data_IF_086713513352
#
_entry.id   IF_086713513352
#
_cell.length_a   1.000
_cell.length_b   1.000
_cell.length_c   1.000
_cell.angle_alpha   90.00
_cell.angle_beta   90.00
_cell.angle_gamma   90.00
#
_symmetry.space_group_name_H-M   'P 1'
#
loop_
_entity.id
_entity.type
_entity.pdbx_description
1 polymer ?
#
# COMPACT_ATOMS: atom_id res chain seq x y z
N UNK A 1 -41.01 33.92 51.26
CA UNK A 1 -40.95 33.32 52.63
C UNK A 1 -40.56 32.63 53.20
N UNK A 2 -39.77 32.62 54.16
CA UNK A 2 -39.27 31.36 55.43
C UNK A 2 -39.59 29.67 55.07
N UNK A 3 -38.36 28.58 54.43
CA UNK A 3 -38.06 28.18 55.26
C UNK A 3 -38.48 26.94 56.24
N UNK A 4 -37.88 25.99 55.80
CA UNK A 4 -37.52 24.56 57.41
C UNK A 4 -36.81 23.71 56.09
N UNK A 5 -35.13 23.94 57.24
CA UNK A 5 -34.08 22.75 56.73
C UNK A 5 -34.71 20.97 57.69
N UNK A 6 -34.21 20.57 56.72
CA UNK A 6 -33.92 19.13 57.64
C UNK A 6 -32.57 18.21 57.30
N UNK A 7 -31.72 19.31 58.09
CA UNK A 7 -30.38 18.63 58.00
C UNK A 7 -29.86 17.79 59.02
N UNK A 8 -29.21 16.38 58.89
CA UNK A 8 -28.42 15.68 59.57
C UNK A 8 -29.00 14.19 59.05
N UNK A 9 -27.72 13.23 58.91
CA UNK A 9 -27.21 12.29 59.40
C UNK A 9 -27.38 11.07 58.42
N UNK A 10 -26.63 10.51 58.49
CA UNK A 10 -24.87 10.34 58.65
C UNK A 10 -24.27 9.30 57.65
N UNK A 11 -23.16 9.97 57.34
CA UNK A 11 -21.70 9.53 57.07
C UNK A 11 -21.88 8.23 57.27
N UNK A 12 -21.71 7.50 56.04
CA UNK A 12 -20.38 6.67 55.28
C UNK A 12 -20.61 6.16 53.77
N UNK A 13 -19.29 6.41 53.35
CA UNK A 13 -18.69 6.53 51.85
C UNK A 13 -17.53 7.35 51.14
N UNK A 14 -16.47 7.81 52.62
CA UNK A 14 -15.02 8.43 51.84
C UNK A 14 -14.67 7.18 52.16
N UNK A 15 -14.57 6.43 50.62
CA UNK A 15 -12.77 6.24 50.23
C UNK A 15 -13.09 5.43 48.89
N UNK A 16 -11.83 5.91 48.10
CA UNK A 16 -11.95 5.44 46.66
C UNK A 16 -12.99 5.89 45.79
N UNK A 17 -12.76 6.56 44.67
CA UNK A 17 -11.35 6.82 44.02
C UNK A 17 -11.42 8.32 43.49
N UNK A 18 -10.63 8.82 44.40
CA UNK A 18 -9.98 10.01 43.93
C UNK A 18 -8.52 10.86 43.21
N UNK A 19 -8.56 9.59 42.72
CA UNK A 19 -7.07 8.99 42.55
C UNK A 19 -7.19 8.18 40.55
N UNK A 20 -7.52 8.93 39.63
CA UNK A 20 -7.67 8.99 38.07
C UNK A 20 -7.27 10.10 37.63
N UNK A 21 -6.39 11.32 37.83
CA UNK A 21 -6.48 12.49 37.35
C UNK A 21 -5.07 12.17 36.96
N UNK A 22 -3.94 11.28 36.80
CA UNK A 22 -3.06 11.37 36.51
C UNK A 22 -2.44 9.59 36.38
N UNK A 23 -3.24 9.53 34.78
CA UNK A 23 -2.29 8.18 33.80
C UNK A 23 -2.98 8.19 32.95
N UNK A 24 -2.81 8.59 31.67
CA UNK A 24 -1.89 8.16 30.95
C UNK A 24 -1.24 9.24 30.09
N UNK A 25 0.06 9.53 29.55
CA UNK A 25 0.24 9.61 28.65
C UNK A 25 -0.09 8.71 27.86
N UNK A 26 -1.19 8.23 27.31
CA UNK A 26 -1.14 6.83 26.58
C UNK A 26 -0.62 7.84 25.15
N UNK A 27 1.29 6.82 25.34
CA UNK A 27 1.86 7.01 23.93
C UNK A 27 0.91 6.26 23.53
N UNK A 28 0.29 6.85 21.80
CA UNK A 28 -0.21 6.10 21.18
C UNK A 28 0.23 5.23 20.52
N UNK A 29 -0.30 3.95 21.11
CA UNK A 29 0.41 2.63 20.75
C UNK A 29 0.30 3.43 19.02
N UNK A 30 1.16 3.74 18.07
CA UNK A 30 1.55 3.91 16.61
C UNK A 30 0.77 2.30 16.01
N UNK A 31 -0.70 3.12 15.38
CA UNK A 31 -1.04 1.90 14.77
C UNK A 31 0.09 1.08 13.49
N UNK A 32 -0.47 -0.19 13.24
CA UNK A 32 0.19 -1.21 12.80
C UNK A 32 0.91 -0.04 11.28
N UNK A 33 1.88 -0.25 10.55
CA UNK A 33 2.20 0.77 9.58
C UNK A 33 1.71 0.08 8.42
N UNK A 34 1.32 -1.28 8.29
CA UNK A 34 0.79 -2.23 7.28
C UNK A 34 -0.36 -2.64 8.07
N UNK A 35 -1.57 -3.00 6.94
CA UNK A 35 -2.42 -3.36 7.35
C UNK A 35 -3.16 -4.35 6.20
N UNK A 36 -3.81 -5.85 6.14
CA UNK A 36 -4.33 -6.33 5.20
C UNK A 36 -5.34 -6.10 4.62
N UNK A 37 -6.03 -5.44 3.03
CA UNK A 37 -7.41 -5.16 3.14
C UNK A 37 -7.90 -6.77 2.36
N UNK A 38 -8.64 -6.71 2.09
CA UNK A 38 -9.27 -8.11 1.49
C UNK A 38 -8.80 -9.06 1.64
N UNK A 39 -8.54 -9.42 2.87
CA UNK A 39 -7.36 -11.00 2.93
C UNK A 39 -8.37 -11.78 2.58
N UNK A 40 -9.69 -11.85 2.22
CA UNK A 40 -10.40 -13.37 1.80
C UNK A 40 -9.88 -13.50 0.16
N UNK A 41 -9.35 -12.71 -0.45
CA UNK A 41 -9.22 -12.64 -1.82
C UNK A 41 -7.38 -12.54 -2.06
N UNK A 42 -6.46 -13.31 -1.53
CA UNK A 42 -5.47 -13.24 -1.78
C UNK A 42 -4.41 -11.62 -1.10
N UNK A 43 -5.99 -10.65 -0.82
CA UNK A 43 -5.21 -9.63 0.09
C UNK A 43 -4.69 -8.40 -0.91
N UNK A 44 -4.25 -7.39 0.08
CA UNK A 44 -3.52 -6.47 -0.44
C UNK A 44 -3.36 -5.71 0.81
N UNK A 45 -1.83 -4.49 0.48
CA UNK A 45 -1.26 -4.09 1.94
C UNK A 45 -1.56 -2.65 1.85
N UNK A 46 -2.49 -2.19 3.23
CA UNK A 46 -2.31 -1.01 2.97
C UNK A 46 -1.79 -0.45 3.78
N UNK A 47 -0.72 1.05 3.63
CA UNK A 47 0.21 1.67 4.45
C UNK A 47 -0.20 2.48 5.08
N UNK A 48 -0.28 2.68 6.44
CA UNK A 48 -0.93 4.25 7.60
C UNK A 48 0.12 5.10 7.04
N UNK A 49 1.35 4.94 6.66
CA UNK A 49 2.37 5.57 6.36
C UNK A 49 2.04 5.78 4.76
N UNK A 50 2.85 6.79 3.88
CA UNK A 50 2.73 6.83 2.57
C UNK A 50 4.12 5.81 1.83
N UNK A 51 4.09 5.10 1.14
CA UNK A 51 5.21 4.70 0.93
C UNK A 51 6.25 5.90 -0.03
N UNK A 52 7.76 6.04 0.25
CA UNK A 52 8.67 6.68 -0.81
C UNK A 52 8.59 6.97 -1.80
N UNK A 53 7.54 6.96 -2.54
CA UNK A 53 7.59 7.02 -4.26
C UNK A 53 7.83 7.71 -5.01
N UNK A 54 8.42 7.85 -6.34
CA UNK A 54 9.54 8.83 -7.13
C UNK A 54 8.63 10.22 -7.35
N UNK A 55 7.39 9.47 -7.13
CA UNK A 55 6.14 10.93 -7.35
C UNK A 55 6.09 12.12 -6.10
N UNK A 56 5.92 10.96 -4.48
CA UNK A 56 6.00 11.31 -3.50
C UNK A 56 7.52 12.21 -2.97
N UNK A 57 8.42 11.73 -3.46
CA UNK A 57 9.52 12.32 -3.30
C UNK A 57 9.88 13.23 -3.91
N UNK A 58 9.77 13.10 -5.20
CA UNK A 58 9.76 14.49 -6.23
C UNK A 58 8.93 15.88 -5.84
N UNK A 59 8.01 15.64 -5.54
CA UNK A 59 7.08 16.75 -4.71
C UNK A 59 7.78 17.04 -3.20
N UNK A 60 7.41 16.63 -2.17
CA UNK A 60 8.23 16.91 -1.19
C UNK A 60 9.34 17.44 -1.09
N UNK A 61 9.77 16.75 -2.07
CA UNK A 61 11.34 18.33 -1.94
C UNK A 61 10.95 19.23 -3.44
N UNK A 62 10.24 19.50 -3.59
CA UNK A 62 9.91 20.94 -4.76
C UNK A 62 10.57 20.48 -5.77
N UNK A 63 10.65 19.22 -6.61
CA UNK A 63 11.11 19.06 -8.19
C UNK A 63 10.05 18.49 -8.58
N UNK A 64 8.52 19.22 -8.18
CA UNK A 64 7.39 18.15 -9.03
C UNK A 64 7.30 18.99 -10.42
N UNK A 65 8.10 19.88 -10.76
CA UNK A 65 8.46 20.51 -12.34
C UNK A 65 9.23 19.89 -12.92
N UNK A 66 10.67 19.97 -12.40
CA UNK A 66 11.85 19.58 -13.21
C UNK A 66 11.84 18.05 -13.34
N UNK A 67 11.13 17.25 -12.30
CA UNK A 67 11.16 15.69 -12.14
C UNK A 67 9.36 15.37 -13.12
N UNK A 68 8.74 16.24 -13.46
CA UNK A 68 7.51 15.92 -14.33
C UNK A 68 7.66 14.75 -15.14
N UNK A 69 8.62 14.57 -15.84
CA UNK A 69 8.83 12.94 -16.91
C UNK A 69 9.25 12.23 -16.20
N UNK A 70 9.74 11.91 -15.11
CA UNK A 70 10.21 11.11 -14.06
C UNK A 70 8.73 10.23 -13.30
N UNK A 71 7.77 11.54 -12.99
CA UNK A 71 6.74 11.37 -12.16
C UNK A 71 5.97 10.61 -13.54
N UNK A 72 5.28 11.04 -14.33
CA UNK A 72 5.04 10.71 -15.61
C UNK A 72 5.19 9.05 -16.07
N UNK A 73 6.54 8.93 -16.50
CA UNK A 73 7.28 7.51 -16.71
C UNK A 73 7.10 6.60 -15.36
N UNK A 74 6.72 6.86 -14.26
CA UNK A 74 6.68 5.83 -13.41
C UNK A 74 5.40 5.86 -13.53
N UNK A 75 4.03 6.66 -13.74
CA UNK A 75 2.56 6.16 -13.58
C UNK A 75 2.37 5.40 -14.89
N UNK A 76 3.10 5.89 -15.92
CA UNK A 76 2.90 5.27 -17.36
C UNK A 76 3.68 3.53 -17.40
N UNK A 77 4.31 3.69 -16.37
CA UNK A 77 5.47 2.23 -16.56
C UNK A 77 4.64 1.10 -15.70
N UNK A 78 3.34 1.62 -14.48
CA UNK A 78 2.28 0.89 -14.37
C UNK A 78 1.01 0.51 -14.98
N UNK A 79 0.83 1.68 -15.92
CA UNK A 79 -0.11 0.99 -17.16
C UNK A 79 0.33 0.08 -18.47
N UNK A 80 1.85 -0.71 -17.72
CA UNK A 80 2.40 -1.08 -18.68
C UNK A 80 2.63 -3.05 -18.28
N UNK A 81 2.05 -3.54 -19.21
CA UNK A 81 2.36 -5.11 -18.39
C UNK A 81 3.16 -5.34 -18.76
N UNK A 82 3.67 -6.47 -17.55
CA UNK A 82 5.16 -7.50 -18.03
C UNK A 82 6.40 -6.54 -17.74
N UNK A 83 7.24 -7.35 -18.67
CA UNK A 83 8.44 -6.92 -18.89
C UNK A 83 8.81 -5.10 -19.07
N UNK A 84 8.18 -4.58 -19.72
CA UNK A 84 8.50 -3.95 -20.84
C UNK A 84 8.05 -2.79 -19.29
N UNK A 85 6.73 -2.24 -19.06
CA UNK A 85 6.81 -1.57 -17.65
C UNK A 85 7.50 -1.69 -16.37
N UNK A 86 8.30 -3.01 -16.32
CA UNK A 86 9.12 -3.29 -15.19
C UNK A 86 10.90 -2.74 -15.39
N UNK A 87 10.81 -2.65 -16.75
CA UNK A 87 12.43 -2.11 -17.72
C UNK A 87 12.07 -0.03 -17.32
N UNK A 88 11.60 -0.14 -17.91
CA UNK A 88 10.78 1.67 -17.93
C UNK A 88 10.73 2.42 -16.31
N UNK A 89 10.22 1.36 -15.18
CA UNK A 89 10.21 1.48 -14.06
C UNK A 89 11.70 1.75 -13.88
N UNK A 90 12.49 0.78 -14.02
CA UNK A 90 14.13 0.75 -13.71
C UNK A 90 14.76 1.85 -14.24
N UNK A 91 14.70 2.20 -15.57
CA UNK A 91 15.15 3.19 -16.12
C UNK A 91 14.71 4.46 -15.16
N UNK A 92 13.53 4.53 -15.02
CA UNK A 92 12.87 5.99 -14.08
C UNK A 92 13.58 5.79 -12.55
N UNK A 93 13.80 4.86 -12.19
CA UNK A 93 14.27 5.08 -10.77
C UNK A 93 16.19 5.82 -10.80
N UNK A 94 16.72 4.95 -12.26
CA UNK A 94 17.77 6.14 -12.37
C UNK A 94 17.97 7.24 -12.28
N UNK A 95 17.12 8.00 -13.27
CA UNK A 95 16.43 9.04 -13.59
C UNK A 95 16.47 9.93 -12.21
N UNK A 96 15.72 9.63 -11.92
CA UNK A 96 14.50 9.90 -10.54
C UNK A 96 15.58 9.89 -8.93
N UNK A 97 16.90 9.25 -9.14
CA UNK A 97 17.86 8.86 -8.18
C UNK A 97 18.98 9.95 -8.45
N UNK A 98 19.54 10.07 -9.58
CA UNK A 98 20.09 11.29 -10.20
C UNK A 98 19.48 12.96 -9.80
N UNK A 99 17.96 13.07 -9.89
CA UNK A 99 17.76 14.34 -9.51
C UNK A 99 17.37 14.53 -8.25
N UNK A 100 17.40 13.52 -7.47
CA UNK A 100 17.06 13.38 -5.89
C UNK A 100 18.34 13.68 -4.76
N UNK A 101 19.49 12.90 -5.52
CA UNK A 101 20.68 13.21 -4.78
C UNK A 101 21.15 14.37 -4.42
N UNK A 102 21.22 15.40 -5.59
CA UNK A 102 21.69 16.61 -5.24
C UNK A 102 20.80 17.41 -4.12
N UNK A 103 19.67 17.06 -3.99
CA UNK A 103 18.99 17.49 -2.73
C UNK A 103 18.32 16.97 -1.17
N UNK A 104 18.70 15.58 -1.16
CA UNK A 104 19.11 14.70 -0.47
C UNK A 104 20.28 14.42 0.30
N UNK A 105 21.12 14.14 -0.68
CA UNK A 105 22.13 13.82 -0.48
C UNK A 105 22.15 12.44 0.72
N UNK A 106 23.80 12.13 0.87
CA UNK A 106 23.76 10.57 1.79
C UNK A 106 22.78 10.81 3.30
N UNK A 107 22.43 11.83 3.57
CA UNK A 107 21.40 11.77 4.78
C UNK A 107 19.95 11.22 4.85
N UNK A 108 19.93 12.18 3.22
CA UNK A 108 18.28 12.05 3.19
C UNK A 108 17.71 10.45 2.57
N UNK A 109 19.01 9.91 1.80
CA UNK A 109 19.10 8.40 1.17
C UNK A 109 18.72 7.29 2.52
N UNK A 110 19.56 8.10 3.42
CA UNK A 110 19.45 6.78 4.61
C UNK A 110 18.29 7.01 5.23
N UNK A 111 17.45 8.20 5.31
CA UNK A 111 16.23 8.00 5.99
C UNK A 111 14.98 7.97 4.62
N UNK A 112 15.19 7.34 3.93
CA UNK A 112 14.46 6.98 2.65
C UNK A 112 14.78 5.49 3.11
N UNK A 113 15.84 5.22 3.11
CA UNK A 113 16.53 3.28 3.22
C UNK A 113 15.19 3.13 4.39
N UNK A 114 15.46 3.95 5.73
CA UNK A 114 15.35 3.79 6.88
C UNK A 114 13.49 3.62 6.88
N UNK A 115 12.58 4.34 6.55
CA UNK A 115 11.46 4.36 6.07
C UNK A 115 10.94 2.81 5.48
N UNK A 116 11.68 2.76 4.50
CA UNK A 116 11.34 1.74 3.50
C UNK A 116 11.76 0.51 4.68
N UNK A 117 12.44 0.39 5.73
CA UNK A 117 12.62 -0.68 6.37
C UNK A 117 11.82 -0.61 7.35
N UNK A 118 10.87 0.31 7.96
CA UNK A 118 9.96 0.16 8.85
C UNK A 118 8.53 -0.44 8.24
N UNK A 119 8.81 0.20 6.81
CA UNK A 119 7.22 -0.67 6.18
C UNK A 119 7.42 -2.18 5.72
N UNK A 120 9.05 -2.72 5.56
CA UNK A 120 8.82 -3.92 5.24
C UNK A 120 8.91 -4.97 6.70
N UNK A 121 9.13 -4.21 7.87
CA UNK A 121 9.47 -5.09 9.34
C UNK A 121 7.56 -4.55 9.55
N UNK A 122 6.87 -3.83 9.30
CA UNK A 122 5.45 -3.78 9.78
C UNK A 122 4.69 -5.05 8.92
N UNK A 123 5.47 -4.99 7.70
CA UNK A 123 4.62 -5.93 6.59
C UNK A 123 4.82 -7.12 7.19
N UNK A 124 5.88 -7.64 7.79
CA UNK A 124 6.46 -9.20 8.33
C UNK A 124 5.68 -9.17 9.62
N UNK A 125 5.60 -8.50 10.35
CA UNK A 125 4.78 -8.56 11.44
C UNK A 125 3.35 -9.19 11.13
N UNK A 126 2.77 -9.25 10.10
CA UNK A 126 1.21 -9.36 9.92
C UNK A 126 1.48 -10.92 9.51
N UNK A 127 2.95 -11.70 9.22
CA UNK A 127 2.82 -13.09 9.62
C UNK A 127 2.11 -14.27 8.83
N UNK A 128 2.02 -15.47 9.76
CA UNK A 128 0.75 -15.83 9.13
C UNK A 128 -0.70 -15.72 8.83
N UNK A 129 -0.74 -14.81 8.64
CA UNK A 129 -2.26 -13.66 8.48
C UNK A 129 -2.06 -13.74 6.82
N UNK A 130 -0.76 -13.72 6.19
CA UNK A 130 -0.33 -13.23 4.81
C UNK A 130 -0.26 -14.75 4.00
N UNK A 131 -1.34 -15.31 3.64
CA UNK A 131 -1.58 -16.42 2.97
C UNK A 131 -1.56 -16.43 1.23
N UNK A 132 -0.96 -14.89 1.09
CA UNK A 132 -0.86 -14.66 -0.80
C UNK A 132 1.07 -14.57 -1.20
N UNK A 133 1.14 -15.51 -2.16
CA UNK A 133 2.58 -15.63 -2.73
C UNK A 133 3.06 -14.05 -3.28
N UNK A 134 1.89 -13.55 -3.99
CA UNK A 134 2.21 -12.32 -4.05
C UNK A 134 2.80 -11.27 -3.36
N UNK A 135 2.08 -11.00 -1.75
CA UNK A 135 2.78 -10.50 -0.84
C UNK A 135 4.17 -10.99 -0.21
N UNK A 136 4.39 -11.89 -0.23
CA UNK A 136 5.36 -12.55 0.08
C UNK A 136 6.41 -12.45 -0.93
N UNK A 137 6.24 -12.69 -2.52
CA UNK A 137 7.38 -12.09 -3.66
C UNK A 137 7.58 -10.59 -2.97
N UNK A 138 6.64 -9.48 -3.30
CA UNK A 138 7.04 -8.46 -2.96
C UNK A 138 7.80 -8.43 -1.38
N UNK A 139 7.35 -8.76 -0.86
CA UNK A 139 8.52 -8.71 0.60
C UNK A 139 9.64 -9.15 0.59
N UNK A 140 9.78 -10.34 -0.32
CA UNK A 140 11.31 -11.14 -0.39
C UNK A 140 12.15 -9.84 -1.42
N UNK A 141 11.51 -9.61 -2.48
CA UNK A 141 12.03 -8.59 -3.33
C UNK A 141 12.36 -6.87 -2.89
N UNK A 142 11.09 -6.76 -1.90
CA UNK A 142 11.76 -4.96 -1.29
C UNK A 142 12.71 -5.41 0.13
N UNK A 143 13.17 -6.48 0.43
CA UNK A 143 13.72 -6.88 1.69
C UNK A 143 15.19 -7.08 1.05
N UNK A 144 15.25 -7.86 -0.27
CA UNK A 144 16.67 -8.32 -0.78
C UNK A 144 16.65 -6.48 -1.27
N UNK A 145 16.14 -5.57 -1.98
CA UNK A 145 16.53 -4.27 -2.62
C UNK A 145 17.15 -3.74 -1.41
N UNK A 146 16.38 -3.58 -0.24
CA UNK A 146 16.30 -2.53 0.96
C UNK A 146 18.18 -2.91 1.15
N UNK A 147 18.16 -4.18 1.58
CA UNK A 147 19.91 -4.68 1.61
C UNK A 147 21.09 -4.17 0.75
N UNK A 148 20.58 -4.16 -0.38
CA UNK A 148 21.23 -3.77 -1.62
C UNK A 148 21.62 -2.49 -1.37
N UNK A 149 20.31 -1.61 -0.83
CA UNK A 149 20.50 -0.20 -1.05
C UNK A 149 21.52 0.30 0.20
N UNK A 150 21.23 -0.23 1.80
CA UNK A 150 22.09 -0.08 2.59
C UNK A 150 23.16 -0.10 2.51
N UNK A 151 23.40 -1.25 1.83
CA UNK A 151 25.27 -1.65 1.25
C UNK A 151 25.84 -0.93 0.07
N UNK A 152 25.47 -0.56 -0.50
CA UNK A 152 25.73 0.59 -1.49
C UNK A 152 25.70 2.03 -0.94
N UNK A 153 25.20 2.24 0.07
CA UNK A 153 24.98 3.59 1.28
C UNK A 153 26.85 3.75 1.81
N UNK A 154 26.42 2.48 2.44
CA UNK A 154 27.81 2.07 3.44
C UNK A 154 29.36 2.44 2.48
N UNK A 155 29.33 2.14 1.43
CA UNK A 155 30.43 2.25 -0.11
C UNK A 155 30.35 3.60 -0.40
N UNK A 156 29.18 4.67 0.03
CA UNK A 156 29.38 6.19 -0.53
C UNK A 156 28.72 6.26 -1.41
N UNK A 157 27.88 5.18 -2.26
CA UNK A 157 27.36 5.02 -3.57
C UNK A 157 25.80 5.48 -3.28
N UNK A 158 25.99 7.02 -3.42
CA UNK A 158 24.40 7.09 -2.91
C UNK A 158 23.12 7.14 -3.88
N UNK A 159 23.88 7.20 -5.65
CA UNK A 159 22.74 7.56 -6.22
C UNK A 159 22.38 5.51 -6.07
N UNK A 160 23.31 5.22 -6.28
CA UNK A 160 22.74 3.62 -6.43
C UNK A 160 21.95 3.35 -4.98
N UNK A 161 22.17 3.76 -4.06
CA UNK A 161 21.59 3.68 -2.68
C UNK A 161 19.69 3.85 -2.90
N UNK A 162 20.08 5.36 -3.62
CA UNK A 162 18.45 5.38 -3.47
C UNK A 162 17.98 4.98 -4.94
N UNK A 163 18.53 5.04 -6.12
CA UNK A 163 17.95 4.05 -6.72
C UNK A 163 17.47 2.38 -6.47
N UNK A 164 17.97 1.56 -5.93
CA UNK A 164 17.57 0.57 -4.94
C UNK A 164 16.71 0.92 -3.75
N UNK A 165 16.56 1.99 -3.52
CA UNK A 165 15.26 2.09 -1.87
C UNK A 165 14.04 2.59 -2.95
N UNK A 166 14.23 3.29 -3.91
CA UNK A 166 12.83 3.56 -4.55
C UNK A 166 12.45 2.42 -5.56
N UNK A 167 13.08 1.47 -5.71
CA UNK A 167 12.92 0.14 -6.19
C UNK A 167 12.16 -0.83 -5.20
N UNK A 168 12.62 -0.63 -4.22
CA UNK A 168 12.24 -1.38 -2.91
C UNK A 168 11.03 -1.14 -2.75
N UNK A 169 10.83 0.01 -2.72
CA UNK A 169 9.23 1.38 -2.19
C UNK A 169 8.35 0.42 -3.24
N UNK A 170 8.79 0.55 -4.42
CA UNK A 170 7.77 0.01 -5.64
C UNK A 170 7.50 -1.39 -5.27
N UNK A 171 8.22 -2.14 -4.90
CA UNK A 171 7.81 -3.66 -4.68
C UNK A 171 6.79 -3.53 -3.65
N UNK A 172 6.57 -2.99 -2.87
CA UNK A 172 5.52 -2.74 -1.67
C UNK A 172 4.39 -2.35 -2.47
N UNK A 173 4.57 -1.32 -3.47
CA UNK A 173 3.56 -0.45 -3.48
C UNK A 173 2.92 -0.92 -5.00
N UNK A 174 3.90 -2.26 -5.44
CA UNK A 174 3.18 -3.69 -6.23
C UNK A 174 1.51 -4.27 -5.79
N UNK A 175 2.00 -4.71 -4.60
CA UNK A 175 1.23 -5.04 -3.79
C UNK A 175 -0.12 -3.80 -3.01
N UNK A 176 -0.27 -2.64 -2.99
CA UNK A 176 -0.98 -1.79 -2.72
C UNK A 176 -2.79 -2.35 -3.28
N UNK A 177 -3.82 -1.61 -2.47
CA UNK A 177 -4.70 -1.82 -2.65
C UNK A 177 -5.36 -1.52 -4.00
N UNK A 178 -4.69 -0.41 -4.70
CA UNK A 178 -4.99 0.33 -5.79
C UNK A 178 -4.52 -0.80 -7.33
N UNK A 179 -3.06 -1.18 -6.51
CA UNK A 179 -2.50 -1.68 -7.75
C UNK A 179 -3.05 -3.69 -7.71
N UNK A 180 -3.07 -3.95 -6.88
CA UNK A 180 -4.02 -5.39 -6.44
C UNK A 180 -5.68 -5.28 -7.37
N UNK A 181 -5.82 -4.34 -7.51
CA UNK A 181 -7.45 -3.94 -7.71
C UNK A 181 -7.48 -3.58 -9.26
N UNK A 182 -6.17 -3.22 -9.83
CA UNK A 182 -6.37 -2.55 -11.22
C UNK A 182 -5.68 -3.98 -12.18
N UNK A 183 -4.82 -5.15 -11.50
CA UNK A 183 -4.17 -6.50 -11.67
C UNK A 183 -5.66 -7.45 -11.90
N UNK A 184 -6.08 -7.42 -10.57
CA UNK A 184 -7.60 -8.05 -11.12
C UNK A 184 -8.48 -7.39 -12.30
N UNK A 185 -8.26 -6.50 -12.56
CA UNK A 185 -9.55 -6.19 -13.33
C UNK A 185 -9.27 -6.53 -14.67
N UNK A 186 -7.54 -5.98 -14.79
CA UNK A 186 -6.76 -6.45 -15.89
C UNK A 186 -6.82 -8.06 -15.95
N UNK A 187 -7.02 -8.69 -15.21
CA UNK A 187 -6.95 -10.33 -15.47
C UNK A 187 -8.54 -10.71 -16.26
N UNK A 188 -9.47 -10.11 -15.61
CA UNK A 188 -10.63 -10.51 -15.52
C UNK A 188 -10.93 -10.30 -16.76
N UNK A 189 -10.55 -8.85 -17.35
CA UNK A 189 -10.77 -8.66 -18.59
C UNK A 189 -10.08 -9.37 -20.41
N UNK A 190 -8.78 -9.39 -19.60
CA UNK A 190 -8.15 -10.59 -20.65
C UNK A 190 -8.69 -11.80 -20.46
N UNK A 191 -9.18 -12.44 -19.63
CA UNK A 191 -10.32 -13.74 -19.41
C UNK A 191 -11.32 -13.96 -20.08
N UNK A 192 -12.23 -12.46 -20.27
CA UNK A 192 -13.43 -12.17 -21.09
C UNK A 192 -13.09 -12.07 -21.98
N UNK A 193 -11.73 -11.58 -22.91
CA UNK A 193 -11.39 -11.13 -23.96
C UNK A 193 -11.02 -12.67 -24.63
N UNK A 194 -10.74 -13.55 -23.88
CA UNK A 194 -10.07 -14.45 -24.18
C UNK A 194 -11.40 -15.57 -24.69
N UNK A 195 -11.82 -15.46 -25.93
CA UNK A 195 -13.33 -15.90 -26.34
C UNK A 195 -13.50 -17.34 -26.86
N UNK A 196 -14.14 -18.04 -25.24
CA UNK A 196 -14.17 -19.48 -25.15
C UNK A 196 -15.28 -19.23 -25.98
N UNK A 197 -15.41 -20.72 -25.97
CA UNK A 197 -16.38 -21.13 -27.65
C UNK A 197 -17.54 -20.68 -27.66
N UNK A 198 -18.94 -20.85 -28.19
CA UNK A 198 -19.76 -20.10 -27.97
C UNK A 198 -20.78 -20.71 -26.68
N UNK A 199 -20.63 -21.69 -26.43
CA UNK A 199 -21.45 -22.01 -25.10
C UNK A 199 -20.84 -22.38 -23.87
N UNK A 200 -19.41 -21.73 -23.39
CA UNK A 200 -18.69 -21.47 -22.43
C UNK A 200 -19.63 -20.18 -21.44
N UNK A 201 -20.20 -19.78 -21.33
CA UNK A 201 -20.08 -18.74 -20.52
C UNK A 201 -22.41 -18.76 -20.82
N UNK A 202 -22.89 -18.32 -20.18
CA UNK A 202 -24.22 -18.38 -20.25
C UNK A 202 -24.33 -16.25 -20.51
N UNK A 203 -25.49 -15.77 -21.09
CA UNK A 203 -25.57 -14.30 -21.25
C UNK A 203 -25.53 -14.38 -19.99
N UNK A 204 -26.54 -14.55 -18.95
CA UNK A 204 -26.37 -14.25 -17.66
C UNK A 204 -25.27 -14.38 -16.95
N UNK A 205 -24.19 -14.98 -17.13
CA UNK A 205 -23.32 -14.91 -16.32
C UNK A 205 -22.07 -13.73 -16.88
N UNK A 206 -22.22 -13.18 -18.72
CA UNK A 206 -21.60 -12.50 -19.16
C UNK A 206 -22.08 -11.25 -18.55
N UNK A 207 -23.33 -10.81 -18.44
CA UNK A 207 -24.24 -10.04 -17.94
C UNK A 207 -23.44 -9.57 -16.52
N UNK A 208 -23.26 -10.87 -15.45
CA UNK A 208 -23.32 -10.54 -14.31
C UNK A 208 -21.22 -10.17 -14.26
N UNK A 209 -20.53 -10.57 -14.63
CA UNK A 209 -18.91 -10.59 -14.94
C UNK A 209 -19.20 -8.85 -15.26
N UNK A 210 -19.45 -8.96 -16.60
CA UNK A 210 -19.21 -6.73 -16.94
C UNK A 210 -19.88 -6.08 -15.62
N UNK A 211 -20.96 -6.42 -14.75
CA UNK A 211 -21.94 -5.36 -13.78
C UNK A 211 -20.51 -5.15 -13.00
N UNK A 212 -20.07 -6.38 -12.33
CA UNK A 212 -18.83 -7.06 -10.83
C UNK A 212 -17.65 -6.04 -11.56
N UNK A 213 -17.53 -5.90 -13.40
CA UNK A 213 -16.16 -5.07 -13.64
C UNK A 213 -15.73 -3.72 -13.32
N UNK A 214 -17.60 -3.49 -14.23
CA UNK A 214 -17.79 -2.08 -14.28
C UNK A 214 -17.67 -1.43 -12.70
N UNK A 215 -18.47 -1.70 -11.99
CA UNK A 215 -18.73 -1.89 -10.06
C UNK A 215 -17.08 -1.66 -9.48
N UNK A 216 -16.29 -2.64 -10.18
CA UNK A 216 -14.85 -2.74 -9.76
C UNK A 216 -13.96 -1.45 -9.61
N UNK A 217 -13.73 -0.96 -11.18
CA UNK A 217 -13.42 -0.08 -11.72
C UNK A 217 -14.37 1.42 -10.96
N UNK A 218 -15.37 1.41 -10.73
CA UNK A 218 -16.08 2.99 -9.98
C UNK A 218 -15.31 2.78 -8.68
N UNK A 219 -15.33 1.50 -8.33
CA UNK A 219 -14.57 1.59 -6.20
C UNK A 219 -13.67 1.87 -6.61
N UNK A 220 -12.28 1.32 -7.61
CA UNK A 220 -11.43 2.35 -7.58
C UNK A 220 -11.00 3.96 -7.10
N UNK A 221 -11.90 4.33 -8.27
CA UNK A 221 -12.36 5.89 -8.63
C UNK A 221 -12.97 6.22 -7.67
N UNK A 222 -13.56 5.75 -6.78
CA UNK A 222 -13.91 6.09 -5.35
C UNK A 222 -12.99 5.91 -4.30
N UNK A 223 -11.79 5.01 -4.18
CA UNK A 223 -11.01 4.66 -3.15
C UNK A 223 -11.76 3.71 -2.16
N UNK A 224 -12.64 2.72 -2.72
CA UNK A 224 -13.18 1.49 -2.31
C UNK A 224 -12.99 0.56 -2.44
N UNK A 225 -11.22 0.74 -2.54
CA UNK A 225 -10.65 -0.73 -2.44
C UNK A 225 -10.94 -2.26 -2.11
N UNK A 226 -11.54 -2.54 -0.54
CA UNK A 226 -11.75 -3.60 -0.28
C UNK A 226 -13.01 -4.15 -1.30
N UNK A 227 -13.81 -3.02 -1.65
CA UNK A 227 -15.09 -3.14 -2.49
C UNK A 227 -14.38 -3.88 -3.92
N UNK A 228 -13.49 -3.23 -4.55
CA UNK A 228 -12.84 -2.81 -5.95
C UNK A 228 -12.33 -4.17 -6.07
N UNK A 229 -11.22 -4.68 -4.76
CA UNK A 229 -10.52 -6.12 -5.17
C UNK A 229 -11.94 -7.25 -5.10
N UNK A 230 -12.42 -6.98 -3.99
CA UNK A 230 -13.50 -8.50 -4.01
C UNK A 230 -14.35 -8.56 -5.71
N UNK A 231 -14.91 -7.79 -5.73
CA UNK A 231 -15.85 -7.56 -6.83
C UNK A 231 -15.12 -7.94 -8.11
N UNK A 232 -13.64 -7.25 -8.73
CA UNK A 232 -12.40 -8.15 -9.44
C UNK A 232 -12.27 -9.17 -9.11
N UNK A 233 -12.07 -9.96 -8.06
CA UNK A 233 -11.74 -11.20 -7.79
C UNK A 233 -12.94 -12.29 -8.02
N UNK A 234 -14.14 -11.78 -7.58
CA UNK A 234 -15.42 -12.92 -7.97
C UNK A 234 -15.59 -12.53 -9.51
N UNK A 235 -15.46 -11.86 -10.27
CA UNK A 235 -15.05 -11.91 -11.90
C UNK A 235 -14.23 -12.73 -12.43
N UNK A 236 -13.22 -12.60 -11.92
CA UNK A 236 -12.16 -13.22 -11.99
C UNK A 236 -12.35 -15.39 -11.88
N UNK A 237 -13.04 -15.44 -10.45
CA UNK A 237 -13.36 -16.87 -10.47
C UNK A 237 -14.77 -17.45 -11.24
N UNK A 238 -15.63 -16.47 -11.39
CA UNK A 238 -16.76 -16.72 -12.71
C UNK A 238 -15.99 -17.13 -14.24
N UNK A 239 -15.30 -16.48 -14.42
CA UNK A 239 -14.66 -16.64 -15.98
C UNK A 239 -13.55 -17.59 -15.54
N UNK A 240 -13.29 -18.08 -14.80
CA UNK A 240 -12.15 -19.53 -14.26
C UNK A 240 -11.14 -18.96 -14.62
N UNK A 241 -10.15 -17.63 -14.20
CA UNK A 241 -9.17 -16.83 -14.72
C UNK A 241 -8.81 -16.85 -12.82
N UNK A 242 -8.16 -18.45 -12.38
CA UNK A 242 -7.53 -18.48 -10.83
C UNK A 242 -7.10 -17.54 -10.66
N UNK A 243 -7.92 -16.50 -9.64
CA UNK A 243 -7.34 -15.23 -8.95
C UNK A 243 -6.31 -15.75 -8.16
N UNK A 244 -5.10 -15.10 -7.93
CA UNK A 244 -4.66 -15.05 -6.49
C UNK A 244 -4.69 -15.34 -5.21
#
# INVERSE_FOLDING_TARGET
>A
MRSRLSVSSFIRGVCVLFALLLSACVDAEEGPIAVLVAPETGGALLFSEELATIPRLLTDHGLSVEGAVEMEGWRSSWDMDGEAGAQMRSEVHTLAARRLVPVLGATGARDVISSNAGHISSTRELGGLLESDAIHGALESATGLHRRAAEALSKGEVEVALELSLAAADALWEVSPRQVAADLIEKADEALGRNPGPDAYSQEELIRVRRLMYGASEAVEAGDYPRAIRRAYYACQLLGANPP
#
